data_IF_680121158326
#
_entry.id   IF_680121158326
#
_cell.length_a   1.000
_cell.length_b   1.000
_cell.length_c   1.000
_cell.angle_alpha   90.00
_cell.angle_beta   90.00
_cell.angle_gamma   90.00
#
_symmetry.space_group_name_H-M   'P 1'
#
loop_
_entity.id
_entity.type
_entity.pdbx_description
1 polymer ?
#
# COMPACT_ATOMS: atom_id res chain seq x y z
N UNK A 1 0.35 -2.92 14.70
CA UNK A 1 0.49 -3.90 14.48
C UNK A 1 2.25 -3.99 14.05
N UNK A 2 2.82 -2.91 13.24
CA UNK A 2 4.21 -2.52 12.86
C UNK A 2 5.13 -2.42 13.90
N UNK A 3 4.86 -1.74 14.98
CA UNK A 3 5.72 -1.51 15.99
C UNK A 3 5.82 -2.83 16.81
N UNK A 4 4.69 -3.67 16.89
CA UNK A 4 4.60 -4.56 17.74
C UNK A 4 5.68 -5.49 16.86
N UNK A 5 6.18 -5.71 16.00
CA UNK A 5 6.73 -6.61 14.97
C UNK A 5 8.20 -5.92 15.01
N UNK A 6 8.41 -4.50 15.01
CA UNK A 6 9.60 -4.03 15.40
C UNK A 6 10.46 -4.53 16.55
N UNK A 7 9.23 -4.38 17.56
CA UNK A 7 10.00 -5.15 18.82
C UNK A 7 10.09 -6.04 18.76
N UNK A 8 9.72 -6.95 18.46
CA UNK A 8 9.19 -8.74 18.38
C UNK A 8 11.01 -9.22 17.86
N UNK A 9 11.16 -8.10 16.66
CA UNK A 9 12.44 -8.56 16.38
C UNK A 9 13.81 -7.12 16.26
N UNK A 10 13.45 -7.23 17.18
CA UNK A 10 14.70 -5.97 17.74
C UNK A 10 15.11 -4.66 16.90
N UNK A 11 14.49 -4.12 15.70
CA UNK A 11 14.40 -3.40 15.26
C UNK A 11 14.31 -1.92 15.85
N UNK A 12 15.36 -0.98 15.54
CA UNK A 12 15.20 -0.03 16.33
C UNK A 12 15.10 0.99 14.60
N UNK A 13 13.93 1.68 14.77
CA UNK A 13 13.59 2.48 13.87
C UNK A 13 13.99 4.04 14.27
N UNK A 14 14.92 4.36 14.77
CA UNK A 14 15.77 5.57 14.72
C UNK A 14 16.34 5.71 13.57
N UNK A 15 16.42 6.63 13.19
CA UNK A 15 17.50 7.08 11.93
C UNK A 15 17.30 6.34 10.51
N UNK A 16 16.31 5.24 10.42
CA UNK A 16 15.90 4.44 9.07
C UNK A 16 15.39 5.80 8.14
N UNK A 17 15.83 5.38 6.65
CA UNK A 17 16.15 6.38 5.63
C UNK A 17 14.65 5.48 4.91
N UNK A 18 14.46 6.21 4.50
CA UNK A 18 12.94 5.92 3.32
C UNK A 18 13.80 5.46 2.34
N UNK A 19 13.13 4.51 1.41
CA UNK A 19 14.51 3.45 0.17
C UNK A 19 13.38 4.26 -0.77
N UNK A 20 14.55 4.26 -2.02
CA UNK A 20 13.69 4.62 -3.09
C UNK A 20 12.89 5.16 -3.65
N UNK A 21 11.91 4.07 -3.81
CA UNK A 21 10.49 3.59 -4.44
C UNK A 21 9.36 3.98 -3.57
N UNK A 22 9.56 4.13 -1.58
CA UNK A 22 8.89 4.57 -0.91
C UNK A 22 9.17 6.27 -0.88
N UNK A 23 10.30 6.81 -1.31
CA UNK A 23 10.22 7.98 -1.28
C UNK A 23 9.42 8.61 -2.36
N UNK A 24 9.62 7.91 -3.92
CA UNK A 24 9.27 8.07 -4.94
C UNK A 24 7.30 7.91 -4.78
N UNK A 25 6.72 7.00 -4.28
CA UNK A 25 5.54 6.90 -3.98
C UNK A 25 4.63 7.93 -3.00
N UNK A 26 5.55 7.95 -1.72
CA UNK A 26 5.04 9.20 -0.69
C UNK A 26 5.28 10.95 -1.22
N UNK A 27 6.18 10.88 -2.27
CA UNK A 27 5.88 12.25 -2.75
C UNK A 27 5.14 12.16 -3.81
N UNK A 28 5.10 11.55 -4.64
CA UNK A 28 3.92 11.35 -5.83
C UNK A 28 2.73 11.40 -5.15
N UNK A 29 2.15 10.97 -3.78
CA UNK A 29 0.95 11.40 -3.32
C UNK A 29 1.33 12.39 -2.60
N UNK A 30 1.99 13.08 -2.27
CA UNK A 30 1.75 13.90 -1.42
C UNK A 30 1.90 15.61 -2.42
N UNK A 31 2.47 14.96 -3.69
CA UNK A 31 2.04 16.42 -4.79
C UNK A 31 0.66 16.12 -5.34
N UNK A 32 0.29 15.36 -5.82
CA UNK A 32 -1.21 15.05 -6.19
C UNK A 32 -1.93 16.05 -4.85
N UNK A 33 -2.21 15.49 -3.63
CA UNK A 33 -2.64 16.24 -2.80
C UNK A 33 -2.73 17.56 -2.70
N UNK A 34 -1.65 17.74 -2.76
CA UNK A 34 -0.99 18.71 -2.75
C UNK A 34 -1.46 20.31 -3.92
N UNK A 35 -1.56 19.65 -5.34
CA UNK A 35 -1.55 20.05 -6.45
C UNK A 35 -2.95 19.80 -7.26
N UNK A 36 -3.80 18.74 -7.01
CA UNK A 36 -4.67 18.45 -7.70
C UNK A 36 -6.15 18.66 -6.69
N UNK A 37 -7.27 18.45 -7.34
CA UNK A 37 -8.53 18.53 -7.29
C UNK A 37 -8.35 17.75 -5.60
N UNK A 38 -9.07 17.87 -5.37
CA UNK A 38 -9.55 16.44 -3.84
C UNK A 38 -9.83 15.39 -4.22
N UNK A 39 -10.50 15.13 -5.14
CA UNK A 39 -11.08 13.80 -5.89
C UNK A 39 -10.25 13.03 -6.43
N UNK A 40 -9.35 14.12 -7.35
CA UNK A 40 -7.73 12.79 -7.50
C UNK A 40 -7.13 12.72 -6.28
N UNK A 41 -7.05 13.34 -5.42
CA UNK A 41 -6.23 12.67 -4.61
C UNK A 41 -6.85 11.45 -3.39
N UNK A 42 -8.17 11.46 -3.81
CA UNK A 42 -8.77 10.16 -2.71
C UNK A 42 -8.59 9.01 -3.76
N UNK A 43 -8.46 9.24 -5.22
CA UNK A 43 -8.71 8.30 -6.11
C UNK A 43 -6.95 7.73 -5.75
N UNK A 44 -5.85 8.98 -5.57
CA UNK A 44 -4.40 8.55 -5.54
C UNK A 44 -4.15 7.60 -4.70
N UNK A 45 -5.06 7.19 -3.85
CA UNK A 45 -4.80 6.78 -2.35
C UNK A 45 -5.46 5.66 -2.04
N UNK A 46 -6.40 5.84 -3.02
CA UNK A 46 -7.55 3.88 -2.67
C UNK A 46 -6.54 3.05 -3.17
N UNK A 47 -5.81 2.83 -3.81
CA UNK A 47 -4.72 1.47 -4.31
C UNK A 47 -4.00 0.79 -2.55
N UNK A 48 -3.89 1.73 -1.57
CA UNK A 48 -3.34 1.35 -0.74
C UNK A 48 -4.15 0.63 0.54
N UNK A 49 -5.29 0.98 0.29
CA UNK A 49 -6.38 0.52 1.16
C UNK A 49 -6.86 -0.83 0.30
N UNK A 50 -6.74 -0.89 -1.24
CA UNK A 50 -7.64 -1.76 -1.92
C UNK A 50 -6.37 -3.17 -2.21
N UNK A 51 -5.75 -2.89 -2.58
CA UNK A 51 -4.58 -3.74 -3.48
C UNK A 51 -4.23 -4.11 -1.84
N UNK A 52 -3.65 -3.65 -0.52
CA UNK A 52 -3.49 -4.77 0.90
C UNK A 52 -4.67 -5.73 0.84
N UNK A 53 -6.01 -4.99 0.61
CA UNK A 53 -7.04 -6.10 1.26
C UNK A 53 -7.18 -6.83 0.39
N UNK A 54 -7.01 -7.08 -1.23
CA UNK A 54 -6.99 -8.23 -2.47
C UNK A 54 -5.94 -8.93 -2.20
N UNK A 55 -4.94 -8.47 -1.42
CA UNK A 55 -3.13 -9.49 -1.02
C UNK A 55 -3.93 -9.96 0.01
N UNK A 56 -4.36 -9.51 1.40
CA UNK A 56 -4.80 -10.29 1.82
C UNK A 56 -5.57 -11.37 2.14
N UNK A 57 -7.00 -10.95 1.57
CA UNK A 57 -7.91 -12.42 1.22
C UNK A 57 -7.86 -13.11 0.36
N UNK A 58 -6.47 -12.84 -1.08
CA UNK A 58 -5.71 -14.14 -1.18
C UNK A 58 -4.94 -14.55 -0.16
N UNK A 59 -4.31 -14.30 0.25
CA UNK A 59 -3.38 -15.02 1.26
C UNK A 59 -3.83 -15.93 1.96
N UNK A 60 -4.73 -15.14 2.71
CA UNK A 60 -6.00 -15.81 3.41
C UNK A 60 -6.28 -17.25 3.09
N UNK A 61 -7.08 -17.31 2.02
CA UNK A 61 -7.46 -18.22 0.78
C UNK A 61 -5.88 -19.48 0.67
N UNK A 62 -5.39 -18.94 0.10
CA UNK A 62 -3.77 -19.59 -0.02
C UNK A 62 -3.49 -20.05 1.51
N UNK A 63 -3.54 -19.43 2.55
CA UNK A 63 -3.16 -19.90 3.90
C UNK A 63 -3.94 -21.33 4.48
N UNK A 64 -5.67 -21.30 3.83
CA UNK A 64 -6.86 -22.32 4.21
C UNK A 64 -6.34 -23.46 3.16
N UNK A 65 -5.96 -23.31 1.94
CA UNK A 65 -5.74 -24.32 1.14
C UNK A 65 -4.50 -25.28 1.59
N UNK A 66 -2.96 -24.71 2.10
CA UNK A 66 -2.00 -25.25 2.08
C UNK A 66 -2.17 -25.25 4.01
N UNK A 67 -2.95 -25.68 4.52
CA UNK A 67 -3.52 -25.57 6.14
C UNK A 67 -1.79 -25.36 6.91
N UNK A 68 -1.10 -26.87 7.05
CA UNK A 68 -0.44 -27.15 8.09
C UNK A 68 1.12 -27.47 7.05
N UNK A 69 1.23 -27.46 6.12
CA UNK A 69 1.80 -27.99 5.12
C UNK A 69 2.94 -27.40 5.06
N UNK A 70 2.73 -25.74 5.20
CA UNK A 70 3.94 -24.68 5.01
C UNK A 70 3.89 -24.53 6.61
N UNK A 71 5.06 -24.06 7.09
CA UNK A 71 5.42 -23.43 8.53
C UNK A 71 5.44 -22.19 7.87
N UNK A 72 5.31 -21.23 8.43
CA UNK A 72 4.90 -19.66 8.81
C UNK A 72 5.13 -18.52 9.92
N UNK A 73 6.12 -18.24 9.65
CA UNK A 73 6.13 -16.78 11.05
C UNK A 73 5.10 -16.66 11.22
N UNK A 74 4.73 -16.67 12.92
CA UNK A 74 3.09 -15.47 13.68
C UNK A 74 3.58 -14.51 12.73
N UNK A 75 4.13 -13.62 12.69
CA UNK A 75 4.08 -12.32 12.09
C UNK A 75 3.57 -12.20 10.76
N UNK A 76 3.25 -13.26 9.84
CA UNK A 76 3.04 -13.78 8.43
C UNK A 76 1.51 -13.92 8.82
N UNK A 77 1.06 -14.66 9.56
CA UNK A 77 -0.04 -15.01 9.77
C UNK A 77 -0.67 -13.99 10.24
N UNK A 78 -0.12 -12.92 11.36
CA UNK A 78 -0.88 -11.84 11.66
C UNK A 78 -0.90 -10.67 10.76
N UNK A 79 -0.21 -10.54 9.93
CA UNK A 79 -0.65 -9.56 8.86
C UNK A 79 -1.51 -9.97 7.80
N UNK A 80 -1.81 -11.02 7.41
CA UNK A 80 -2.72 -11.96 6.63
C UNK A 80 -4.50 -11.21 7.58
N UNK A 81 -4.40 -11.94 9.11
CA UNK A 81 -5.56 -11.20 9.52
C UNK A 81 -5.84 -10.01 9.38
N UNK A 82 -5.15 -9.21 9.79
CA UNK A 82 -5.29 -8.09 9.34
C UNK A 82 -5.89 -7.39 7.88
N UNK A 83 -5.04 -7.94 6.82
CA UNK A 83 -5.69 -7.09 5.54
C UNK A 83 -6.24 -8.11 5.29
N UNK A 84 -7.02 -9.17 5.48
CA UNK A 84 -7.86 -10.20 5.18
C UNK A 84 -9.15 -9.91 5.86
N UNK A 85 -9.03 -9.64 7.33
CA UNK A 85 -9.96 -9.36 8.18
C UNK A 85 -10.78 -8.21 8.48
N UNK A 86 -12.21 -8.68 8.69
CA UNK A 86 -13.72 -7.56 8.35
C UNK A 86 -13.61 -6.40 8.71
N UNK A 87 -13.05 -6.06 9.83
CA UNK A 87 -12.81 -4.54 10.06
C UNK A 87 -11.67 -3.65 8.98
N UNK A 88 -10.32 -4.84 8.54
CA UNK A 88 -9.97 -3.54 7.57
C UNK A 88 -10.86 -3.82 6.11
N UNK A 89 -11.71 -5.00 5.77
CA UNK A 89 -12.58 -4.96 4.65
C UNK A 89 -13.73 -3.76 4.99
N UNK A 90 -14.43 -3.75 6.06
CA UNK A 90 -15.21 -2.34 6.75
C UNK A 90 -14.66 -1.35 5.67
N UNK A 91 -13.29 -1.01 6.72
CA UNK A 91 -12.79 0.20 6.26
C UNK A 91 -12.43 0.90 4.26
N UNK A 92 -12.10 -0.06 3.71
CA UNK A 92 -12.01 -0.05 2.42
C UNK A 92 -13.11 0.04 1.55
N UNK A 93 -14.23 -0.86 2.00
CA UNK A 93 -15.74 -0.59 1.45
C UNK A 93 -16.06 0.77 1.94
N UNK A 94 -15.84 1.70 2.65
CA UNK A 94 -16.33 2.86 3.12
C UNK A 94 -15.22 3.90 2.65
N UNK A 95 -14.11 3.52 1.87
CA UNK A 95 -13.06 4.27 1.39
C UNK A 95 -13.63 4.42 -0.17
N UNK A 96 -13.35 2.86 -0.63
CA UNK A 96 -14.42 3.25 -1.80
C UNK A 96 -15.53 3.93 -2.31
N UNK A 97 -16.68 3.80 -1.07
CA UNK A 97 -17.58 4.62 -1.54
C UNK A 97 -17.42 5.85 -1.62
N UNK A 98 -16.30 6.35 -1.05
CA UNK A 98 -16.09 7.88 -0.96
C UNK A 98 -15.38 8.37 -2.22
N UNK A 99 -14.81 7.65 -2.80
CA UNK A 99 -14.44 7.65 -4.00
C UNK A 99 -14.98 7.50 -5.54
N UNK A 100 -16.22 6.52 -5.03
CA UNK A 100 -17.39 6.40 -6.31
C UNK A 100 -18.11 7.69 -6.07
N UNK A 101 -18.57 8.20 -4.84
CA UNK A 101 -19.17 9.70 -4.72
C UNK A 101 -18.90 10.54 -5.69
N UNK A 102 -17.11 10.58 -5.26
CA UNK A 102 -16.29 11.95 -5.87
C UNK A 102 -16.50 11.23 -7.26
N UNK A 103 -16.27 10.03 -7.98
CA UNK A 103 -16.26 9.57 -9.31
C UNK A 103 -17.42 9.98 -9.88
N UNK A 104 -18.51 10.02 -9.73
CA UNK A 104 -20.03 10.25 -10.35
C UNK A 104 -20.27 11.75 -10.04
N UNK A 105 -20.17 12.66 -9.52
CA UNK A 105 -19.79 14.48 -10.30
C UNK A 105 -18.76 14.98 -10.67
N UNK A 106 -17.54 14.27 -11.35
CA UNK A 106 -16.66 14.21 -12.23
C UNK A 106 -16.62 14.57 -13.72
N UNK A 107 -16.16 15.41 -14.16
CA UNK A 107 -16.19 15.74 -15.29
C UNK A 107 -15.40 14.42 -16.37
N UNK A 108 -15.31 14.53 -17.77
CA UNK A 108 -14.94 13.23 -18.37
C UNK A 108 -13.28 13.46 -18.30
N UNK A 109 -12.86 14.62 -18.21
CA UNK A 109 -11.51 14.65 -18.36
C UNK A 109 -10.45 14.64 -16.90
N UNK A 110 -11.60 15.32 -15.74
CA UNK A 110 -11.46 14.78 -14.28
C UNK A 110 -11.24 13.01 -14.31
N UNK A 111 -11.94 12.45 -14.33
CA UNK A 111 -12.13 10.92 -14.66
C UNK A 111 -11.33 10.66 -14.99
N UNK A 112 -10.29 10.87 -16.50
CA UNK A 112 -9.10 10.13 -16.79
C UNK A 112 -8.03 10.12 -15.86
N UNK A 113 -8.23 11.75 -15.51
CA UNK A 113 -7.10 11.72 -14.96
C UNK A 113 -7.14 11.35 -12.89
N UNK A 114 -8.08 11.25 -12.95
CA UNK A 114 -8.21 10.11 -11.54
C UNK A 114 -7.95 8.69 -11.89
N UNK A 115 -8.36 8.16 -13.20
CA UNK A 115 -8.01 6.77 -13.98
C UNK A 115 -5.84 6.76 -13.92
N UNK A 116 -5.80 8.12 -14.61
CA UNK A 116 -4.12 7.87 -14.12
C UNK A 116 -3.52 7.79 -12.60
N UNK A 117 -4.48 8.81 -12.11
CA UNK A 117 -3.93 8.40 -10.61
C UNK A 117 -3.83 7.19 -10.28
N UNK A 118 -5.06 6.61 -10.09
CA UNK A 118 -5.11 5.15 -9.57
C UNK A 118 -4.39 4.13 -10.36
N UNK A 119 -4.51 4.01 -11.18
CA UNK A 119 -3.06 3.32 -12.44
C UNK A 119 -1.79 3.38 -11.72
N UNK A 120 -1.53 4.57 -12.10
CA UNK A 120 0.21 5.19 -11.33
C UNK A 120 0.63 4.26 -9.79
N UNK A 121 -0.87 5.13 -8.89
CA UNK A 121 -0.56 4.50 -7.45
C UNK A 121 -0.55 2.83 -7.12
N UNK A 122 -1.49 2.46 -8.15
CA UNK A 122 -1.27 0.62 -8.28
C UNK A 122 0.14 0.29 -8.61
N UNK A 123 0.84 1.02 -9.64
CA UNK A 123 2.44 0.52 -10.40
C UNK A 123 3.15 1.11 -9.43
N UNK A 124 3.06 2.01 -8.37
CA UNK A 124 3.71 2.23 -7.45
C UNK A 124 3.75 1.18 -6.40
N UNK A 125 2.19 0.72 -5.54
CA UNK A 125 2.53 -0.59 -5.07
C UNK A 125 3.19 -1.84 -4.99
N UNK A 126 3.03 -2.00 -6.62
CA UNK A 126 4.22 -3.13 -7.08
C UNK A 126 5.80 -2.61 -6.77
N UNK A 127 5.63 -1.87 -7.12
CA UNK A 127 7.36 -1.19 -7.09
C UNK A 127 7.93 -0.88 -5.39
N UNK A 128 6.87 -0.96 -4.43
CA UNK A 128 6.88 -1.14 -3.19
C UNK A 128 6.93 -2.10 -2.64
N UNK A 129 6.57 -3.14 -3.17
CA UNK A 129 6.49 -4.70 -2.74
C UNK A 129 8.04 -5.46 -3.12
N UNK A 130 8.33 -4.89 -4.98
CA UNK A 130 9.45 -5.32 -5.38
C UNK A 130 11.04 -4.81 -4.99
N UNK A 131 10.87 -3.45 -4.31
CA UNK A 131 11.65 -3.04 -3.70
C UNK A 131 12.40 -3.71 -2.48
N UNK A 132 11.28 -4.55 -1.81
CA UNK A 132 11.48 -4.63 -0.20
C UNK A 132 12.15 -6.49 -0.68
N UNK A 133 11.72 -7.42 -1.55
CA UNK A 133 12.05 -8.03 -1.82
C UNK A 133 13.26 -8.43 -2.78
N UNK A 134 13.72 -7.12 -3.28
CA UNK A 134 14.86 -6.56 -4.18
C UNK A 134 16.31 -6.38 -3.33
N UNK A 135 15.41 -6.38 -2.10
CA UNK A 135 16.73 -5.32 -0.92
C UNK A 135 17.08 -4.10 -1.62
N UNK A 136 16.35 -3.25 -2.52
CA UNK A 136 16.88 -1.72 -2.87
C UNK A 136 17.32 -1.25 -1.96
N UNK A 137 18.47 -0.41 -2.43
CA UNK A 137 18.99 0.62 -0.93
C UNK A 137 19.32 1.90 -2.45
N UNK A 138 19.92 3.05 -1.56
CA UNK A 138 19.91 3.86 -2.34
C UNK A 138 21.60 3.86 -2.87
N UNK A 139 21.95 4.01 -3.84
CA UNK A 139 23.32 3.99 -4.84
C UNK A 139 24.61 4.71 -3.65
N UNK A 140 25.57 3.90 -3.36
CA UNK A 140 26.64 4.58 -2.60
C UNK A 140 27.78 5.63 -3.60
N UNK A 141 27.94 6.52 -3.44
CA UNK A 141 28.81 7.43 -4.11
C UNK A 141 29.87 7.65 -3.04
N UNK A 142 31.17 7.43 -3.49
CA UNK A 142 32.53 7.81 -2.94
C UNK A 142 32.50 9.21 -3.05
N UNK A 143 32.68 10.12 -1.97
CA UNK A 143 33.31 11.57 -1.62
C UNK A 143 34.90 11.58 -1.87
N UNK A 144 35.02 12.24 -3.49
CA UNK A 144 36.25 12.40 -3.31
C UNK A 144 36.71 13.39 -2.74
#
# INVERSE_FOLDING_TARGET
MHTGFFREWGIDAAGVQQMPDTLLYTSYLKRVVATRPHAEGLVALLPCYWVYFHVGKCMLRLREELGNSVKRMPAFDAWIDMYAGEVFEQRVNEYIQLVDAACSTASSDTFNEMSNHFITACKLEYMFWDQALALKTWPHFDVI
#
